data_IF_711776942967
#
_entry.id   IF_711776942967
#
_cell.length_a   1.000
_cell.length_b   1.000
_cell.length_c   1.000
_cell.angle_alpha   90.00
_cell.angle_beta   90.00
_cell.angle_gamma   90.00
#
_symmetry.space_group_name_H-M   'P 1'
#
loop_
_entity.id
_entity.type
_entity.pdbx_description
1 polymer ?
#
# COMPACT_ATOMS: atom_id res chain seq x y z
N UNK A 1 11.70 -31.35 3.98
CA UNK A 1 12.60 -30.77 5.02
C UNK A 1 13.45 -29.82 4.93
N UNK A 2 14.26 -29.99 3.97
CA UNK A 2 15.68 -28.65 3.96
C UNK A 2 14.57 -27.73 2.88
N UNK A 3 13.30 -27.40 2.66
CA UNK A 3 12.98 -26.45 1.82
C UNK A 3 12.04 -25.26 3.00
N UNK A 4 11.56 -26.32 4.10
CA UNK A 4 10.90 -25.61 5.09
C UNK A 4 11.80 -24.75 6.14
N UNK A 5 13.18 -25.65 6.28
CA UNK A 5 14.56 -25.10 7.03
C UNK A 5 14.22 -23.82 6.29
N UNK A 6 14.91 -23.50 4.93
CA UNK A 6 14.99 -22.59 4.08
C UNK A 6 14.29 -21.19 4.50
N UNK A 7 13.31 -21.57 3.89
CA UNK A 7 12.10 -20.13 4.29
C UNK A 7 11.24 -20.08 5.62
N UNK A 8 11.92 -21.19 6.78
CA UNK A 8 11.39 -20.79 7.86
C UNK A 8 11.62 -19.30 8.54
N UNK A 9 12.56 -19.07 8.66
CA UNK A 9 12.98 -17.80 8.98
C UNK A 9 12.55 -16.65 8.03
N UNK A 10 12.21 -16.94 7.23
CA UNK A 10 11.47 -16.05 5.90
C UNK A 10 10.02 -15.76 6.81
N UNK A 11 9.44 -16.66 6.47
CA UNK A 11 8.16 -16.77 7.36
C UNK A 11 7.94 -16.29 8.53
N UNK A 12 9.05 -16.54 9.81
CA UNK A 12 9.11 -16.19 11.02
C UNK A 12 9.24 -14.42 11.06
N UNK A 13 10.04 -13.63 10.03
CA UNK A 13 10.33 -12.10 10.04
C UNK A 13 8.71 -12.01 9.45
N UNK A 14 8.39 -12.41 8.36
CA UNK A 14 6.91 -11.99 8.04
C UNK A 14 5.51 -12.06 9.34
N UNK A 15 5.69 -13.55 10.07
CA UNK A 15 4.98 -13.07 11.42
C UNK A 15 5.07 -12.18 12.28
N UNK A 16 6.82 -11.77 12.63
CA UNK A 16 7.16 -10.70 13.71
C UNK A 16 6.25 -9.30 13.12
N UNK A 17 6.68 -9.10 11.48
CA UNK A 17 5.89 -7.94 11.18
C UNK A 17 4.69 -7.49 11.30
N UNK A 18 3.87 -8.83 11.20
CA UNK A 18 2.46 -8.77 11.41
C UNK A 18 1.98 -8.06 12.73
N UNK A 19 2.65 -9.22 13.81
CA UNK A 19 2.97 -8.81 15.36
C UNK A 19 3.39 -7.04 15.76
N UNK A 20 4.00 -7.13 15.43
CA UNK A 20 4.21 -5.57 15.60
C UNK A 20 4.27 -4.35 15.06
N UNK A 21 3.17 -4.63 13.66
CA UNK A 21 2.20 -3.73 13.19
C UNK A 21 1.29 -3.39 13.88
N UNK A 22 0.68 -4.47 14.52
CA UNK A 22 -0.58 -4.50 15.25
C UNK A 22 -0.35 -4.34 16.44
N UNK A 23 0.90 -4.12 17.53
CA UNK A 23 1.03 -4.19 18.57
C UNK A 23 1.28 -2.55 18.65
N UNK A 24 1.69 -1.80 17.12
CA UNK A 24 2.02 -0.75 17.49
C UNK A 24 0.39 0.03 17.61
N UNK A 25 -0.60 -0.41 16.74
CA UNK A 25 -1.95 0.17 17.11
C UNK A 25 -2.55 -0.57 17.73
N UNK A 26 -2.50 -1.34 18.86
CA UNK A 26 -3.50 -2.31 19.70
C UNK A 26 -4.45 -1.64 20.33
N UNK A 27 -3.67 -0.48 20.96
CA UNK A 27 -4.85 0.48 21.94
C UNK A 27 -5.69 0.76 20.98
N UNK A 28 -5.66 1.62 20.20
CA UNK A 28 -6.64 2.43 18.80
C UNK A 28 -7.44 0.60 18.48
N UNK A 29 -7.15 -0.32 17.94
CA UNK A 29 -8.11 -1.43 17.37
C UNK A 29 -8.78 -2.00 18.42
N UNK A 30 -8.14 -2.47 19.70
CA UNK A 30 -8.58 -2.82 20.62
C UNK A 30 -10.18 -2.30 21.23
N UNK A 31 -9.90 -0.25 21.28
CA UNK A 31 -11.23 0.87 21.58
C UNK A 31 -11.89 0.58 20.30
N UNK A 32 -11.62 0.39 19.38
CA UNK A 32 -12.32 0.36 17.65
C UNK A 32 -12.57 1.95 17.81
N UNK A 33 -11.33 2.41 18.14
CA UNK A 33 -10.97 4.02 17.72
C UNK A 33 -10.21 3.99 16.35
N UNK A 34 -11.11 5.28 15.78
CA UNK A 34 -10.32 5.53 14.53
C UNK A 34 -9.19 6.63 14.16
N UNK A 35 -8.26 6.77 13.18
CA UNK A 35 -7.63 7.54 13.33
C UNK A 35 -7.98 8.63 12.43
N UNK A 36 -8.48 9.69 12.48
CA UNK A 36 -9.15 10.75 12.20
C UNK A 36 -7.84 11.52 11.33
N UNK A 37 -8.11 11.18 9.63
CA UNK A 37 -7.48 12.07 8.83
C UNK A 37 -7.86 13.38 7.80
N UNK A 38 -7.21 14.42 8.04
CA UNK A 38 -8.01 15.90 7.62
C UNK A 38 -8.01 15.17 5.68
N UNK A 39 -6.87 14.91 5.35
CA UNK A 39 -6.97 14.55 3.75
C UNK A 39 -8.27 13.94 3.75
N UNK A 40 -8.39 12.85 4.51
CA UNK A 40 -9.92 11.52 3.48
C UNK A 40 -11.13 12.02 4.16
N UNK A 41 -11.06 13.17 5.22
CA UNK A 41 -12.16 14.32 5.34
C UNK A 41 -12.86 14.86 4.26
N UNK A 42 -11.55 15.59 3.99
CA UNK A 42 -11.52 16.82 2.74
C UNK A 42 -11.71 16.25 1.21
N UNK A 43 -11.18 14.57 1.11
CA UNK A 43 -11.58 13.98 -0.13
C UNK A 43 -12.91 13.82 -0.33
N UNK A 44 -13.66 13.10 0.91
CA UNK A 44 -15.34 12.78 0.83
C UNK A 44 -15.69 13.74 0.59
N UNK A 45 -15.29 15.41 0.83
CA UNK A 45 -16.26 17.22 0.15
C UNK A 45 -15.83 17.21 -1.00
N UNK A 46 -15.08 16.63 -1.66
CA UNK A 46 -14.63 17.65 -3.18
C UNK A 46 -15.20 16.05 -4.34
N UNK A 47 -15.31 14.76 -3.67
CA UNK A 47 -15.85 14.01 -4.14
C UNK A 47 -17.97 13.85 -4.06
N UNK A 48 -18.36 14.52 -3.27
CA UNK A 48 -19.58 14.72 -3.05
C UNK A 48 -21.10 14.69 -4.09
N UNK A 49 -20.30 16.40 -4.63
CA UNK A 49 -21.16 16.23 -6.18
C UNK A 49 -20.91 15.17 -6.99
N UNK A 50 -19.91 14.17 -7.55
CA UNK A 50 -19.84 13.57 -8.00
C UNK A 50 -20.79 12.21 -7.77
N UNK A 51 -20.79 11.92 -6.76
CA UNK A 51 -21.89 10.86 -5.80
C UNK A 51 -23.25 11.07 -5.99
N UNK A 52 -23.38 12.27 -5.54
CA UNK A 52 -25.06 12.67 -5.68
C UNK A 52 -25.43 12.24 -7.21
N UNK A 53 -24.25 13.08 -8.47
CA UNK A 53 -24.69 12.71 -9.83
C UNK A 53 -24.86 11.49 -10.23
N UNK A 54 -24.07 10.22 -9.47
CA UNK A 54 -23.93 8.84 -10.00
C UNK A 54 -24.85 7.86 -9.17
N UNK A 55 -25.71 8.77 -8.01
CA UNK A 55 -26.96 7.70 -7.71
C UNK A 55 -28.20 8.29 -8.03
N UNK A 56 -28.19 9.89 -8.47
CA UNK A 56 -29.37 9.84 -9.33
C UNK A 56 -29.84 9.69 -10.76
N UNK A 57 -28.45 9.53 -11.70
CA UNK A 57 -28.28 9.29 -12.77
C UNK A 57 -28.14 7.94 -13.43
N UNK A 58 -26.88 7.29 -12.76
CA UNK A 58 -26.23 5.72 -12.72
C UNK A 58 -25.04 6.65 -13.52
N UNK A 59 -24.73 7.58 -13.49
CA UNK A 59 -23.70 7.65 -14.53
C UNK A 59 -22.30 8.34 -13.79
N UNK A 60 -21.55 8.08 -14.42
CA UNK A 60 -20.14 8.90 -13.88
C UNK A 60 -19.82 10.27 -14.34
N UNK A 61 -19.86 11.25 -14.16
CA UNK A 61 -19.46 12.39 -14.30
C UNK A 61 -17.67 12.40 -14.36
N UNK A 62 -17.52 13.23 -15.30
CA UNK A 62 -16.25 13.48 -15.51
C UNK A 62 -15.83 14.63 -15.44
N UNK A 63 -16.62 15.81 -14.66
CA UNK A 63 -16.85 17.30 -14.48
C UNK A 63 -17.38 17.21 -13.23
N UNK A 64 -17.03 18.02 -11.94
CA UNK A 64 -17.27 18.37 -10.90
C UNK A 64 -17.55 20.04 -11.27
N UNK A 65 -18.51 20.89 -10.55
CA UNK A 65 -18.70 22.40 -10.54
C UNK A 65 -18.34 22.62 -9.50
N UNK A 66 -18.69 21.93 -8.17
CA UNK A 66 -18.25 22.09 -6.56
C UNK A 66 -16.81 22.72 -6.56
N UNK A 67 -15.99 22.34 -7.12
CA UNK A 67 -14.65 22.65 -7.00
C UNK A 67 -14.08 23.74 -7.86
N UNK A 68 -13.43 25.11 -7.42
CA UNK A 68 -12.50 25.62 -7.69
C UNK A 68 -13.41 26.45 -9.13
N UNK A 69 -14.54 25.89 -9.08
CA UNK A 69 -15.44 26.90 -10.39
C UNK A 69 -16.04 25.93 -11.34
N UNK A 70 -15.12 24.44 -11.36
CA UNK A 70 -14.81 23.59 -12.47
C UNK A 70 -13.69 22.96 -12.48
N UNK A 71 -13.66 21.34 -11.84
CA UNK A 71 -12.54 20.62 -12.12
C UNK A 71 -13.14 19.17 -13.01
N UNK A 72 -12.02 18.36 -13.67
CA UNK A 72 -12.24 17.35 -14.70
C UNK A 72 -11.98 16.51 -12.77
N UNK A 73 -13.19 15.28 -13.19
CA UNK A 73 -13.12 14.40 -12.01
C UNK A 73 -11.77 13.25 -12.05
N UNK A 74 -11.34 13.23 -13.20
CA UNK A 74 -10.07 12.13 -13.04
C UNK A 74 -8.96 12.21 -12.28
N UNK A 75 -9.07 13.73 -11.73
CA UNK A 75 -7.57 13.51 -10.97
C UNK A 75 -8.16 13.91 -9.35
N UNK A 76 -9.43 14.06 -8.76
CA UNK A 76 -9.93 14.29 -7.56
C UNK A 76 -10.51 12.59 -7.33
N UNK A 77 -11.11 11.64 -8.42
CA UNK A 77 -11.51 10.73 -7.89
C UNK A 77 -11.49 9.91 -8.95
N UNK A 78 -10.11 9.72 -9.33
CA UNK A 78 -10.15 8.80 -11.36
C UNK A 78 -11.04 7.48 -10.48
N UNK A 79 -11.52 6.78 -11.71
CA UNK A 79 -12.11 5.80 -11.87
C UNK A 79 -12.72 4.83 -13.15
N UNK A 80 -12.27 4.14 -13.38
CA UNK A 80 -11.88 3.33 -14.73
C UNK A 80 -12.57 1.79 -14.56
N UNK A 81 -13.34 1.44 -15.52
CA UNK A 81 -13.50 0.10 -15.50
C UNK A 81 -12.60 -0.98 -15.40
N UNK A 82 -11.36 -0.89 -16.09
CA UNK A 82 -10.19 -1.47 -16.28
C UNK A 82 -9.68 -1.72 -15.18
N UNK A 83 -9.78 -1.07 -14.01
CA UNK A 83 -9.01 -1.16 -12.85
C UNK A 83 -9.46 -2.26 -11.91
N UNK A 84 -10.87 -2.54 -12.04
CA UNK A 84 -11.24 -3.73 -11.60
C UNK A 84 -10.58 -4.88 -11.57
N UNK A 85 -9.94 -5.73 -11.99
CA UNK A 85 -8.93 -6.90 -11.82
C UNK A 85 -7.68 -6.27 -10.82
N UNK A 86 -7.08 -5.29 -10.65
CA UNK A 86 -5.94 -4.83 -10.02
C UNK A 86 -6.38 -4.14 -8.59
N UNK A 87 -7.82 -3.80 -8.79
CA UNK A 87 -8.14 -3.33 -7.19
C UNK A 87 -8.93 -4.83 -6.45
N UNK A 88 -9.43 -5.82 -7.31
CA UNK A 88 -8.85 -7.37 -6.55
C UNK A 88 -7.83 -7.58 -6.23
N UNK A 89 -6.86 -7.34 -6.63
CA UNK A 89 -5.39 -7.71 -6.43
C UNK A 89 -4.80 -7.12 -5.23
N UNK A 90 -5.13 -5.74 -4.98
CA UNK A 90 -4.50 -4.53 -3.94
C UNK A 90 -5.52 -5.52 -2.67
N UNK A 91 -7.37 -5.71 -2.84
CA UNK A 91 -7.46 -6.22 -1.74
C UNK A 91 -7.09 -7.54 -1.19
N UNK A 92 -6.53 -8.64 -2.48
CA UNK A 92 -5.54 -9.62 -1.95
C UNK A 92 -4.55 -9.27 -0.88
N UNK A 93 -3.41 -8.13 -1.74
CA UNK A 93 -2.43 -7.95 -0.93
C UNK A 93 -2.71 -6.83 0.70
N UNK A 94 -4.67 -6.48 0.50
CA UNK A 94 -4.59 -5.92 2.06
C UNK A 94 -4.17 -7.09 3.04
N UNK A 95 -4.79 -8.20 2.94
CA UNK A 95 -4.68 -8.89 3.84
C UNK A 95 -5.97 -8.78 4.77
N UNK A 96 -7.14 -8.22 4.45
CA UNK A 96 -7.94 -7.92 5.25
C UNK A 96 -7.49 -7.70 6.70
N UNK A 97 -6.71 -6.77 6.99
CA UNK A 97 -6.07 -6.28 8.26
C UNK A 97 -6.87 -4.56 8.77
N UNK A 98 -6.87 -4.25 9.73
CA UNK A 98 -7.37 -2.81 9.85
C UNK A 98 -6.43 -2.01 8.59
N UNK A 99 -6.66 -1.05 8.39
CA UNK A 99 -5.88 0.02 7.53
C UNK A 99 -4.45 0.31 7.90
N UNK A 100 -4.42 1.00 9.30
CA UNK A 100 -3.02 1.04 9.98
C UNK A 100 -2.28 0.28 10.36
N UNK A 101 -2.62 -0.93 10.96
CA UNK A 101 -1.77 -1.76 10.74
C UNK A 101 -1.09 -2.65 9.66
N UNK A 102 -2.17 -2.81 8.42
CA UNK A 102 -1.77 -3.10 7.40
C UNK A 102 -0.66 -2.40 6.53
N UNK A 103 -0.37 -0.61 6.42
CA UNK A 103 0.39 0.22 5.81
C UNK A 103 1.64 0.40 6.73
N UNK A 104 1.85 -0.21 7.97
CA UNK A 104 2.91 -0.39 8.88
C UNK A 104 3.54 -2.38 8.07
N UNK A 105 2.69 -2.77 7.93
CA UNK A 105 3.20 -4.46 7.33
C UNK A 105 3.31 -4.31 6.16
N UNK A 106 3.12 -3.45 5.88
CA UNK A 106 3.71 -3.81 4.01
C UNK A 106 4.45 -2.77 3.56
N UNK A 107 4.94 -1.52 4.43
CA UNK A 107 6.15 -1.07 4.51
C UNK A 107 7.30 -1.85 5.14
N UNK A 108 7.49 -2.62 6.77
CA UNK A 108 7.97 -3.97 6.90
C UNK A 108 8.28 -5.32 5.67
N UNK A 109 7.20 -5.52 5.22
CA UNK A 109 7.23 -6.31 4.12
C UNK A 109 7.91 -6.11 2.92
N UNK A 110 7.25 -4.81 2.22
CA UNK A 110 7.84 -4.34 0.93
C UNK A 110 9.64 -4.03 1.16
N UNK A 111 9.73 -3.55 2.05
CA UNK A 111 11.09 -3.46 2.42
C UNK A 111 12.30 -4.06 2.33
N UNK A 112 11.62 -5.27 3.05
CA UNK A 112 12.33 -6.47 3.61
C UNK A 112 12.67 -7.73 2.01
N UNK A 113 11.68 -7.15 1.05
CA UNK A 113 11.10 -8.37 -0.31
C UNK A 113 12.35 -7.50 -0.86
N UNK A 114 12.76 -6.41 -0.94
CA UNK A 114 13.65 -5.22 -1.51
C UNK A 114 15.09 -5.82 -1.14
N UNK A 115 15.78 -5.38 0.32
CA UNK A 115 16.72 -6.29 1.06
C UNK A 115 16.78 -7.47 0.59
N UNK A 116 15.97 -8.25 0.71
CA UNK A 116 16.16 -10.06 0.74
C UNK A 116 17.07 -10.06 -1.27
N UNK A 117 15.66 -9.10 -2.23
CA UNK A 117 16.47 -8.82 -3.79
C UNK A 117 18.10 -8.45 -3.65
N UNK A 118 18.70 -8.05 -2.81
CA UNK A 118 20.08 -7.50 -2.85
C UNK A 118 20.84 -8.35 -2.23
N UNK A 119 20.61 -9.38 -1.29
CA UNK A 119 21.26 -10.27 -0.93
C UNK A 119 21.30 -9.97 0.41
N UNK A 120 20.66 -9.03 1.14
CA UNK A 120 21.12 -9.05 2.62
C UNK A 120 20.92 -10.17 3.29
N UNK A 121 21.82 -10.85 4.39
CA UNK A 121 21.52 -11.56 5.68
C UNK A 121 20.09 -11.70 5.79
N UNK A 122 19.13 -12.65 6.16
CA UNK A 122 17.77 -12.15 6.80
C UNK A 122 17.67 -11.53 7.88
N UNK A 123 18.23 -11.60 8.61
CA UNK A 123 18.64 -10.70 10.13
C UNK A 123 18.44 -9.08 9.71
N UNK A 124 19.56 -8.55 8.80
CA UNK A 124 19.68 -7.25 8.30
C UNK A 124 18.72 -6.72 7.71
N UNK A 125 18.02 -7.44 6.72
CA UNK A 125 17.31 -7.05 6.43
C UNK A 125 15.85 -7.40 7.09
N UNK A 126 15.75 -7.88 7.92
CA UNK A 126 14.26 -7.84 9.01
C UNK A 126 14.57 -6.37 9.94
N UNK A 127 15.86 -6.24 10.07
CA UNK A 127 16.08 -4.97 11.17
C UNK A 127 15.79 -3.91 10.22
N UNK A 128 16.84 -3.77 8.97
CA UNK A 128 16.42 -3.03 7.73
C UNK A 128 15.17 -1.98 7.73
N UNK A 129 14.15 -3.21 7.52
CA UNK A 129 12.84 -3.16 7.30
C UNK A 129 12.22 -2.07 8.66
N UNK A 130 12.90 -2.64 9.62
CA UNK A 130 12.48 -2.01 11.27
C UNK A 130 12.62 -0.63 11.05
N UNK A 131 13.90 -0.56 10.37
CA UNK A 131 14.73 1.08 10.92
C UNK A 131 13.67 2.19 9.61
N UNK A 132 13.02 1.16 8.64
CA UNK A 132 12.62 2.11 7.93
C UNK A 132 11.54 2.24 8.08
N UNK A 133 10.74 0.99 8.12
CA UNK A 133 9.15 1.38 8.12
C UNK A 133 8.63 2.31 9.62
N UNK A 134 9.68 2.28 10.18
CA UNK A 134 9.47 3.08 11.78
C UNK A 134 10.59 4.30 11.60
N UNK A 135 10.74 5.00 10.36
CA UNK A 135 10.69 6.33 10.17
C UNK A 135 9.86 7.43 10.39
N UNK A 136 9.97 8.32 11.26
CA UNK A 136 9.24 9.52 11.25
C UNK A 136 7.88 9.51 10.22
N UNK A 137 8.74 10.11 8.88
CA UNK A 137 7.78 10.60 7.83
C UNK A 137 6.93 9.71 7.84
N UNK A 138 6.71 8.20 7.64
CA UNK A 138 5.54 7.30 7.29
C UNK A 138 4.86 7.71 7.56
N UNK A 139 4.70 7.60 9.51
CA UNK A 139 3.69 7.96 10.24
C UNK A 139 3.02 9.79 9.99
N UNK A 140 3.51 10.66 10.04
CA UNK A 140 3.15 11.87 9.48
C UNK A 140 1.90 11.81 8.59
N UNK A 141 2.43 10.92 7.47
CA UNK A 141 1.57 10.81 5.76
C UNK A 141 0.66 9.95 6.33
N UNK A 142 0.64 8.89 7.01
CA UNK A 142 -0.68 8.06 7.27
C UNK A 142 -1.45 8.80 8.15
N UNK A 143 -0.59 9.83 9.46
CA UNK A 143 -1.68 10.25 9.97
C UNK A 143 -2.62 11.49 9.30
N UNK A 144 -1.45 12.40 8.74
CA UNK A 144 -2.31 13.50 7.44
C UNK A 144 -3.69 12.69 6.88
N UNK A 145 -3.72 11.30 6.15
CA UNK A 145 -4.24 11.14 5.62
C UNK A 145 -3.88 10.89 3.63
N UNK A 146 -2.62 11.00 3.40
CA UNK A 146 -2.01 10.72 2.18
C UNK A 146 -2.20 9.61 1.96
N UNK A 147 -3.49 8.69 1.56
CA UNK A 147 -3.28 7.70 1.77
C UNK A 147 -2.66 6.77 -0.20
N UNK A 148 -2.69 7.72 -0.88
CA UNK A 148 -1.70 7.51 -2.15
C UNK A 148 -0.38 7.52 -2.23
N UNK A 149 -0.09 8.16 -1.45
CA UNK A 149 1.50 8.33 -0.86
C UNK A 149 1.90 6.96 -0.21
N UNK A 150 0.69 6.54 0.46
CA UNK A 150 1.22 5.74 1.98
C UNK A 150 1.19 4.69 0.63
N UNK A 151 0.28 4.69 -0.07
CA UNK A 151 0.39 3.24 -0.88
C UNK A 151 1.59 3.07 -2.21
N UNK A 152 1.71 4.19 -2.77
CA UNK A 152 2.60 4.24 -3.48
C UNK A 152 4.41 3.88 -2.91
N UNK A 153 4.70 4.41 -1.27
CA UNK A 153 5.70 3.86 -0.45
C UNK A 153 5.70 2.55 0.07
N UNK A 154 4.64 1.90 -0.09
CA UNK A 154 4.41 0.76 0.00
C UNK A 154 4.62 -0.11 -1.16
N UNK A 155 4.34 -0.12 -2.20
CA UNK A 155 4.70 -0.62 -3.56
C UNK A 155 6.14 -0.17 -4.15
N UNK A 156 6.68 0.56 -3.55
CA UNK A 156 8.33 1.12 -4.27
C UNK A 156 9.06 -0.10 -4.15
N UNK A 157 9.29 -0.28 -2.95
CA UNK A 157 10.54 -1.45 -2.59
C UNK A 157 10.12 -2.64 -3.03
N UNK A 158 9.08 -3.26 -3.03
CA UNK A 158 9.17 -4.44 -4.38
C UNK A 158 9.29 -4.71 -5.64
N UNK A 159 8.91 -3.64 -6.06
CA UNK A 159 9.04 -3.23 -7.26
C UNK A 159 10.26 -2.79 -7.80
N UNK A 160 11.26 -2.33 -6.62
CA UNK A 160 13.15 -2.36 -7.10
C UNK A 160 13.18 -3.40 -6.93
N UNK A 161 12.85 -4.60 -5.91
CA UNK A 161 12.85 -5.93 -6.01
C UNK A 161 12.83 -6.73 -7.14
N UNK A 162 11.95 -6.49 -7.88
CA UNK A 162 11.64 -7.35 -8.97
C UNK A 162 12.50 -6.32 -10.15
N UNK A 163 12.81 -5.65 -9.80
CA UNK A 163 14.09 -4.86 -11.13
C UNK A 163 15.37 -5.69 -10.66
N UNK A 164 15.77 -5.60 -9.54
CA UNK A 164 16.91 -6.18 -9.30
C UNK A 164 16.81 -7.50 -9.07
N UNK A 165 15.94 -8.54 -9.15
CA UNK A 165 15.95 -9.49 -9.57
C UNK A 165 16.16 -10.11 -10.93
N UNK A 166 15.73 -9.24 -11.66
CA UNK A 166 16.02 -9.04 -13.35
C UNK A 166 17.09 -9.54 -13.38
N UNK A 167 17.90 -7.95 -13.03
CA UNK A 167 19.59 -7.85 -13.16
C UNK A 167 20.19 -9.04 -12.69
N UNK A 168 19.95 -9.31 -11.71
CA UNK A 168 20.25 -11.09 -11.02
C UNK A 168 20.01 -12.06 -12.01
N UNK A 169 19.11 -12.56 -12.77
CA UNK A 169 19.36 -13.41 -13.89
C UNK A 169 18.35 -14.44 -13.64
N UNK A 170 17.69 -13.51 -12.62
CA UNK A 170 15.93 -14.40 -12.24
C UNK A 170 14.96 -13.51 -12.96
N UNK A 171 14.82 -13.96 -14.18
CA UNK A 171 13.85 -12.90 -14.74
C UNK A 171 12.43 -13.16 -14.75
N UNK A 172 12.07 -14.40 -14.95
CA UNK A 172 10.76 -14.83 -14.48
C UNK A 172 10.11 -14.15 -13.49
N UNK A 173 10.85 -14.57 -12.03
CA UNK A 173 10.25 -13.48 -10.81
C UNK A 173 10.76 -12.11 -11.05
N UNK A 174 11.61 -11.76 -11.22
CA UNK A 174 12.00 -10.29 -11.34
C UNK A 174 10.28 -9.48 -12.47
N UNK A 175 10.21 -10.38 -13.53
CA UNK A 175 9.13 -9.87 -14.48
C UNK A 175 7.86 -9.76 -13.66
N UNK A 176 7.74 -11.20 -12.85
CA UNK A 176 6.31 -11.11 -12.19
C UNK A 176 6.74 -10.17 -11.03
N UNK A 177 7.38 -9.93 -10.31
CA UNK A 177 7.29 -8.83 -9.47
C UNK A 177 7.08 -7.83 -9.78
N UNK A 178 8.07 -6.89 -10.74
CA UNK A 178 8.37 -5.81 -11.38
C UNK A 178 6.80 -5.50 -11.93
N UNK A 179 5.93 -6.37 -12.58
CA UNK A 179 4.72 -6.11 -13.11
C UNK A 179 3.48 -6.17 -12.24
N UNK A 180 3.45 -6.83 -11.14
CA UNK A 180 2.40 -6.60 -10.39
C UNK A 180 2.67 -5.44 -9.14
N UNK A 181 3.69 -5.08 -8.94
CA UNK A 181 3.99 -4.07 -8.03
C UNK A 181 3.93 -2.48 -8.88
N UNK A 182 4.34 -2.89 -10.39
CA UNK A 182 3.95 -1.69 -11.10
C UNK A 182 2.77 -0.96 -11.49
N UNK A 183 2.21 -1.94 -11.94
CA UNK A 183 0.68 -2.30 -11.88
C UNK A 183 0.26 -1.20 -10.78
N UNK A 184 0.50 -1.84 -9.13
CA UNK A 184 0.07 -1.12 -7.75
C UNK A 184 0.38 0.22 -7.66
N UNK A 185 1.78 0.70 -8.18
CA UNK A 185 2.01 2.49 -8.23
C UNK A 185 1.25 2.48 -9.28
N UNK A 186 1.36 2.27 -10.26
CA UNK A 186 0.11 3.04 -11.40
C UNK A 186 -1.09 3.19 -10.91
N UNK A 187 -2.02 2.36 -10.27
CA UNK A 187 -3.12 2.20 -9.04
C UNK A 187 -3.12 3.10 -7.80
N UNK A 188 -2.09 3.62 -7.48
CA UNK A 188 -2.04 4.09 -6.49
C UNK A 188 -1.97 5.79 -6.74
N UNK A 189 -1.72 5.98 -8.06
CA UNK A 189 -1.76 7.32 -8.82
C UNK A 189 -2.79 8.27 -9.71
#
# INVERSE_FOLDING_TARGET
>A
MKFLKKYLLDILVVIVFAVISFAYFMPADMDGRILFRHDSAASKGLGHEKELFQQQTGETTRWTNSVFGGMPTYQISPSYGSTKVLDQVAKAYHLWLPDYVWYVFVYLLGFYIMLRAFDFRQSLAALGSILWAFSSYFFIIIAAGHIWKVWALAYLPPMIAGVVLAYRGKYLKGLILTAIFSALEVNAN
#
